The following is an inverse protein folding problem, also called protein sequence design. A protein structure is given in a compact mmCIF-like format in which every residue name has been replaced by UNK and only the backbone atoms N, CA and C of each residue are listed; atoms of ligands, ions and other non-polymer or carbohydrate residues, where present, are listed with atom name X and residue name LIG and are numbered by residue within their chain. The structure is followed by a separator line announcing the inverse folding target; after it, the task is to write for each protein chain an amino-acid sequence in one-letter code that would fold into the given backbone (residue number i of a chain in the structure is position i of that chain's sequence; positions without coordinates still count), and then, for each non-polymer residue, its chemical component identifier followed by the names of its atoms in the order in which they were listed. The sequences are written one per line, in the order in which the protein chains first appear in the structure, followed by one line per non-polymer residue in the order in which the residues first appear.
data_IF_221716646840
#
_entry.id   IF_221716646840
#
_cell.length_a   1.000
_cell.length_b   1.000
_cell.length_c   1.000
_cell.angle_alpha   90.00
_cell.angle_beta   90.00
_cell.angle_gamma   90.00
#
_symmetry.space_group_name_H-M   'P 1'
#
loop_
_entity.id
_entity.type
_entity.pdbx_description
1 polymer ?
#
# COMPACT_ATOMS: atom_id res chain seq x y z
N UNK A 1 48.55 14.48 56.83
CA UNK A 1 46.90 13.84 56.52
C UNK A 1 46.78 14.57 55.13
N UNK A 2 46.17 13.43 54.36
CA UNK A 2 46.37 13.86 52.84
C UNK A 2 45.23 14.60 52.40
N UNK A 3 44.80 15.55 51.77
CA UNK A 3 43.72 16.59 51.20
C UNK A 3 43.34 15.70 50.11
N UNK A 4 42.21 15.27 50.08
CA UNK A 4 41.13 14.77 49.17
C UNK A 4 40.79 15.67 47.97
N UNK A 5 40.89 16.04 47.06
CA UNK A 5 40.63 16.56 45.76
C UNK A 5 39.91 15.99 44.98
N UNK A 6 38.40 15.85 45.57
CA UNK A 6 37.52 15.82 44.75
C UNK A 6 37.14 16.11 43.54
N UNK A 7 37.74 15.30 41.92
CA UNK A 7 37.87 15.64 40.44
C UNK A 7 36.18 15.33 39.96
N UNK A 8 35.62 16.88 39.84
CA UNK A 8 33.86 17.26 40.05
C UNK A 8 34.56 16.73 37.73
N UNK A 9 34.25 15.38 37.06
CA UNK A 9 34.24 15.52 35.59
C UNK A 9 32.86 15.96 35.34
N UNK A 10 32.55 17.22 34.86
CA UNK A 10 31.23 17.76 33.94
C UNK A 10 31.56 16.66 32.72
N UNK A 11 30.78 15.91 32.87
CA UNK A 11 30.48 15.21 30.94
C UNK A 11 29.44 15.70 30.53
N UNK A 12 30.35 16.37 29.42
CA UNK A 12 29.75 17.24 28.40
C UNK A 12 28.93 16.75 26.83
N UNK A 13 28.28 15.87 27.47
CA UNK A 13 27.12 14.98 26.28
C UNK A 13 26.28 16.31 25.68
N UNK A 14 26.74 17.40 25.03
CA UNK A 14 25.65 18.50 24.54
C UNK A 14 24.84 17.21 23.46
N UNK A 15 23.75 17.18 23.77
CA UNK A 15 22.99 16.54 22.83
C UNK A 15 22.81 17.52 21.62
N UNK A 16 23.59 17.28 20.34
CA UNK A 16 23.00 17.77 19.27
C UNK A 16 21.90 17.79 18.86
N UNK A 17 21.39 18.56 19.13
CA UNK A 17 19.79 19.01 18.16
C UNK A 17 20.23 18.73 16.84
N UNK A 18 19.48 17.13 16.27
CA UNK A 18 19.60 16.73 14.88
C UNK A 18 18.56 17.60 14.55
N UNK A 19 18.59 18.88 13.94
CA UNK A 19 17.63 19.18 13.11
C UNK A 19 17.48 18.78 11.84
N UNK A 20 16.35 18.60 11.63
CA UNK A 20 15.75 17.90 10.42
C UNK A 20 15.59 18.86 9.00
N UNK A 21 16.36 18.36 8.04
CA UNK A 21 15.86 19.41 7.32
C UNK A 21 15.03 19.24 6.50
N UNK A 22 13.88 20.12 6.56
CA UNK A 22 12.24 19.64 6.06
C UNK A 22 12.91 19.44 4.39
N UNK A 23 13.49 20.26 3.73
CA UNK A 23 13.60 20.25 2.35
C UNK A 23 13.97 18.19 2.41
N UNK A 24 14.93 17.63 3.16
CA UNK A 24 15.49 16.34 2.70
C UNK A 24 13.76 15.79 3.04
N UNK A 25 13.22 16.09 3.79
CA UNK A 25 11.67 15.09 4.29
C UNK A 25 11.01 15.53 2.81
N UNK A 26 10.34 16.53 2.31
CA UNK A 26 9.53 16.43 0.98
C UNK A 26 10.32 15.95 0.04
N UNK A 27 11.91 16.11 -0.26
CA UNK A 27 12.31 15.06 -1.24
C UNK A 27 11.71 13.57 -1.10
N UNK A 28 12.38 13.21 0.07
CA UNK A 28 11.49 11.57 0.74
C UNK A 28 10.29 11.44 0.05
N UNK A 29 9.26 12.57 0.94
CA UNK A 29 7.76 12.37 0.84
C UNK A 29 7.39 12.82 -1.02
N UNK A 30 8.13 13.13 -1.98
CA UNK A 30 7.96 13.00 -2.97
C UNK A 30 8.07 11.41 -4.07
N UNK A 31 9.36 11.56 -3.35
CA UNK A 31 10.12 9.83 -4.36
C UNK A 31 8.83 8.77 -3.55
N UNK A 32 8.50 8.77 -2.27
CA UNK A 32 7.43 7.91 -2.27
C UNK A 32 6.12 8.16 -2.71
N UNK A 33 5.57 8.78 -3.19
CA UNK A 33 4.47 9.18 -3.71
C UNK A 33 4.81 8.80 -5.17
N UNK A 34 5.65 9.16 -5.96
CA UNK A 34 5.90 9.12 -7.64
C UNK A 34 5.78 7.05 -6.73
N UNK A 35 6.76 6.52 -6.13
CA UNK A 35 7.37 5.02 -6.43
C UNK A 35 5.82 4.65 -6.03
N UNK A 36 4.47 4.75 -5.15
CA UNK A 36 3.19 4.53 -5.23
C UNK A 36 2.15 4.56 -6.32
N UNK A 37 2.61 5.72 -6.94
CA UNK A 37 1.95 5.89 -8.23
C UNK A 37 2.87 4.92 -9.44
N UNK A 38 3.11 4.50 -9.53
CA UNK A 38 4.07 3.68 -10.18
C UNK A 38 3.78 2.44 -10.09
N UNK A 39 4.02 1.80 -9.04
CA UNK A 39 3.32 0.80 -8.34
C UNK A 39 1.67 0.26 -8.43
N UNK A 40 0.76 1.45 -8.33
CA UNK A 40 -0.73 1.50 -9.25
C UNK A 40 -0.94 1.24 -10.35
N UNK A 41 0.05 2.01 -11.01
CA UNK A 41 -0.34 1.25 -12.63
C UNK A 41 0.80 0.61 -13.30
N UNK A 42 1.44 0.13 -12.42
CA UNK A 42 1.42 -1.82 -13.05
C UNK A 42 0.58 -2.55 -12.66
N UNK A 43 0.23 -2.16 -11.19
CA UNK A 43 -1.17 -3.06 -10.81
C UNK A 43 -2.46 -2.70 -11.60
N UNK A 44 -2.87 -1.71 -12.44
CA UNK A 44 -3.99 -1.65 -13.30
C UNK A 44 -3.35 -2.35 -14.51
N UNK A 45 -2.13 -2.14 -15.16
CA UNK A 45 -1.83 -3.40 -16.03
C UNK A 45 -1.94 -4.32 -15.90
N UNK A 46 -1.56 -4.93 -14.48
CA UNK A 46 -1.90 -6.32 -14.34
C UNK A 46 -3.52 -6.58 -13.98
N UNK A 47 -4.23 -6.23 -13.97
CA UNK A 47 -5.94 -5.72 -13.65
C UNK A 47 -6.12 -6.30 -15.05
N UNK A 48 -5.65 -4.88 -16.00
CA UNK A 48 -6.39 -4.98 -17.42
C UNK A 48 -6.13 -6.58 -18.02
N UNK A 49 -4.76 -6.89 -17.98
CA UNK A 49 -3.96 -8.32 -18.74
C UNK A 49 -4.88 -9.21 -17.82
N UNK A 50 -5.53 -9.25 -16.85
CA UNK A 50 -6.18 -10.16 -16.11
C UNK A 50 -7.65 -10.19 -16.32
N UNK A 51 -8.22 -9.45 -17.19
CA UNK A 51 -9.78 -8.91 -17.18
C UNK A 51 -9.62 -9.55 -19.00
N UNK A 52 -8.21 -9.63 -19.77
CA UNK A 52 -8.65 -9.82 -20.96
C UNK A 52 -8.42 -11.05 -21.40
N UNK A 53 -7.74 -11.78 -20.40
CA UNK A 53 -7.31 -13.35 -20.98
C UNK A 53 -8.14 -14.12 -20.26
N UNK A 54 -8.42 -15.35 -21.13
CA UNK A 54 -8.96 -16.56 -21.10
C UNK A 54 -8.45 -17.82 -20.05
N UNK A 55 -6.64 -17.47 -19.32
CA UNK A 55 -6.05 -18.09 -19.16
C UNK A 55 -6.31 -17.57 -17.46
N UNK A 56 -6.36 -19.10 -16.94
CA UNK A 56 -6.34 -19.36 -15.24
C UNK A 56 -5.56 -18.60 -14.62
N UNK A 57 -5.41 -17.77 -14.37
CA UNK A 57 -4.92 -16.14 -13.77
C UNK A 57 -4.92 -16.43 -11.86
N UNK A 58 -3.89 -15.96 -11.19
CA UNK A 58 -3.76 -16.12 -9.55
C UNK A 58 -5.07 -15.06 -9.24
N UNK A 59 -5.82 -15.35 -9.32
CA UNK A 59 -6.86 -13.90 -8.95
C UNK A 59 -6.72 -13.95 -7.57
N UNK A 60 -6.84 -14.70 -6.54
CA UNK A 60 -6.60 -14.52 -5.34
C UNK A 60 -5.18 -13.73 -4.94
N UNK A 61 -3.93 -13.63 -5.49
CA UNK A 61 -2.86 -13.07 -5.91
C UNK A 61 -3.46 -11.38 -5.94
N UNK A 62 -3.69 -11.61 -7.06
CA UNK A 62 -4.26 -10.48 -7.80
C UNK A 62 -4.87 -9.45 -6.38
N UNK A 63 -6.12 -10.13 -6.10
CA UNK A 63 -7.22 -9.20 -5.25
C UNK A 63 -6.62 -8.56 -4.16
N UNK A 64 -5.55 -9.63 -3.82
CA UNK A 64 -4.57 -9.41 -2.36
C UNK A 64 -3.91 -8.25 -2.68
N UNK A 65 -3.22 -8.25 -3.55
CA UNK A 65 -2.17 -6.94 -3.68
C UNK A 65 -3.26 -6.07 -4.29
N UNK A 66 -4.15 -5.92 -4.74
CA UNK A 66 -5.19 -4.56 -4.81
C UNK A 66 -5.26 -3.85 -3.64
N UNK A 67 -5.91 -5.00 -2.89
CA UNK A 67 -5.81 -4.78 -1.10
C UNK A 67 -5.16 -3.84 -0.13
N UNK A 68 -4.04 -4.61 -0.39
CA UNK A 68 -2.64 -4.04 0.15
C UNK A 68 -2.54 -2.64 -0.42
N UNK A 69 -1.92 -2.19 -1.10
CA UNK A 69 -2.22 -1.19 -2.48
C UNK A 69 -2.75 -0.46 -2.17
N UNK A 70 -4.23 -0.85 -2.77
CA UNK A 70 -5.25 0.26 -2.31
C UNK A 70 -5.91 0.60 -0.73
N UNK A 71 -4.89 0.21 0.48
CA UNK A 71 -6.03 -0.10 1.46
C UNK A 71 -6.98 -0.22 1.54
N UNK A 72 -7.56 -1.03 0.83
CA UNK A 72 -8.95 -1.26 0.63
C UNK A 72 -9.22 -2.46 1.48
N UNK A 73 -10.41 -2.67 2.91
CA UNK A 73 -10.27 -3.62 3.14
C UNK A 73 -11.38 -4.94 2.87
N UNK A 74 -11.29 -5.22 3.11
CA UNK A 74 -12.97 -6.89 2.78
C UNK A 74 -14.07 -6.29 2.81
N UNK A 75 -14.57 -5.32 4.02
CA UNK A 75 -15.99 -4.68 4.10
C UNK A 75 -16.22 -3.60 3.12
N UNK A 76 -14.93 -2.71 2.17
CA UNK A 76 -15.48 -2.00 1.77
C UNK A 76 -15.13 -2.84 0.57
N UNK A 77 -14.64 -3.62 -0.15
CA UNK A 77 -14.82 -4.21 -1.36
C UNK A 77 -15.81 -5.02 -1.49
N UNK A 78 -16.30 -5.72 -0.66
CA UNK A 78 -17.45 -6.34 0.22
C UNK A 78 -19.04 -5.64 -0.80
N UNK A 79 -18.74 -4.70 -0.31
CA UNK A 79 -19.74 -2.96 -0.22
C UNK A 79 -19.70 -2.55 -2.22
N UNK A 80 -18.45 -2.24 -2.56
CA UNK A 80 -18.17 -2.00 -3.84
C UNK A 80 -18.76 -3.06 -5.20
N UNK A 81 -18.78 -4.38 -4.08
CA UNK A 81 -19.35 -5.64 -5.37
C UNK A 81 -19.88 -5.96 -5.33
N UNK A 82 -21.04 -5.51 -3.96
CA UNK A 82 -22.39 -5.95 -3.63
C UNK A 82 -22.48 -7.35 -3.29
N UNK A 83 -21.07 -7.69 -2.49
CA UNK A 83 -21.49 -9.03 -2.04
C UNK A 83 -20.83 -9.58 -0.72
N UNK A 84 -21.20 -10.04 -0.10
CA UNK A 84 -20.87 -10.45 1.40
C UNK A 84 -19.29 -10.60 1.82
N UNK A 85 -18.90 -10.04 3.07
CA UNK A 85 -17.41 -9.63 3.17
C UNK A 85 -17.43 -11.41 3.46
N UNK A 86 -17.73 -12.35 4.03
CA UNK A 86 -17.65 -13.95 3.59
C UNK A 86 -16.62 -13.93 2.10
N UNK A 87 -17.71 -13.74 1.49
CA UNK A 87 -16.99 -13.80 -0.32
C UNK A 87 -15.97 -13.23 -0.21
N UNK A 88 -15.39 -11.84 0.16
CA UNK A 88 -14.11 -11.75 -0.62
C UNK A 88 -13.32 -11.92 0.72
N UNK A 89 -13.37 -12.71 1.37
CA UNK A 89 -12.51 -13.41 2.30
C UNK A 89 -12.31 -14.30 1.61
N UNK A 90 -13.32 -15.65 1.66
CA UNK A 90 -12.62 -16.44 0.70
C UNK A 90 -11.86 -16.41 -0.50
N UNK A 91 -12.24 -15.23 -1.69
CA UNK A 91 -11.53 -15.01 -2.73
C UNK A 91 -10.05 -14.72 -1.98
N UNK A 92 -10.03 -13.95 -1.05
CA UNK A 92 -8.31 -13.59 -0.73
C UNK A 92 -7.44 -14.71 -0.17
N UNK A 93 -8.35 -15.49 0.60
CA UNK A 93 -7.16 -16.98 0.55
C UNK A 93 -7.08 -17.80 -0.80
N UNK A 94 -7.84 -17.82 -1.48
CA UNK A 94 -7.92 -18.70 -2.41
C UNK A 94 -9.18 -20.17 -2.61
N UNK A 95 -9.63 -19.73 -1.46
CA UNK A 95 -10.87 -21.13 -1.00
C UNK A 95 -11.58 -21.16 -1.94
N UNK A 96 -12.08 -19.99 -2.76
CA UNK A 96 -13.19 -19.92 -4.30
C UNK A 96 -12.81 -18.71 -4.74
N UNK A 97 -13.12 -18.81 -5.77
CA UNK A 97 -12.81 -17.65 -6.86
C UNK A 97 -14.62 -17.26 -7.11
N UNK A 98 -14.62 -15.96 -8.04
CA UNK A 98 -15.68 -15.87 -8.66
C UNK A 98 -16.29 -16.28 -9.73
N UNK A 99 -17.23 -16.92 -10.82
CA UNK A 99 -17.58 -17.47 -12.04
C UNK A 99 -16.60 -16.43 -12.89
N UNK A 100 -15.65 -17.42 -14.32
CA UNK A 100 -15.14 -16.57 -14.86
C UNK A 100 -15.43 -15.27 -15.74
N UNK A 101 -16.57 -15.41 -16.20
CA UNK A 101 -17.35 -14.13 -16.64
C UNK A 101 -18.03 -13.09 -15.36
N UNK A 102 -17.79 -13.28 -14.55
CA UNK A 102 -17.73 -12.25 -13.08
C UNK A 102 -16.80 -11.74 -12.69
N UNK A 103 -15.04 -12.59 -12.80
CA UNK A 103 -13.76 -11.85 -12.63
C UNK A 103 -13.00 -10.45 -13.28
N UNK A 104 -14.16 -9.97 -14.33
CA UNK A 104 -13.71 -8.52 -14.99
C UNK A 104 -14.35 -7.49 -14.09
N UNK A 105 -15.74 -7.71 -13.88
CA UNK A 105 -16.31 -6.93 -13.02
C UNK A 105 -15.30 -6.47 -11.71
N UNK A 106 -14.74 -7.45 -11.24
CA UNK A 106 -13.70 -8.03 -10.10
C UNK A 106 -12.65 -6.21 -10.36
N UNK A 107 -12.01 -6.95 -11.24
CA UNK A 107 -11.24 -6.24 -11.31
C UNK A 107 -11.22 -4.90 -11.78
N UNK A 108 -12.33 -4.60 -12.86
CA UNK A 108 -13.01 -2.92 -13.21
C UNK A 108 -13.53 -2.33 -11.55
N UNK A 109 -13.78 -2.54 -11.02
CA UNK A 109 -13.84 -2.01 -9.65
C UNK A 109 -12.58 -1.68 -9.06
N UNK A 110 -11.26 -2.24 -9.02
CA UNK A 110 -10.25 -2.32 -8.18
C UNK A 110 -9.69 -1.42 -9.44
N UNK A 111 -9.52 -1.41 -10.29
CA UNK A 111 -8.83 -0.49 -11.69
C UNK A 111 -9.19 0.97 -11.37
N UNK A 112 -10.80 1.22 -11.11
CA UNK A 112 -11.25 2.38 -11.00
C UNK A 112 -10.63 2.99 -9.75
N UNK A 113 -10.63 2.24 -8.47
CA UNK A 113 -10.08 2.40 -7.35
C UNK A 113 -8.74 3.14 -7.58
N UNK A 114 -7.74 1.99 -8.53
CA UNK A 114 -6.53 2.53 -8.62
C UNK A 114 -5.64 3.44 -9.69
N UNK A 115 -7.30 3.75 -10.37
CA UNK A 115 -7.18 5.09 -11.12
C UNK A 115 -7.23 6.34 -10.56
N UNK A 116 -8.31 6.11 -9.67
CA UNK A 116 -8.72 7.73 -8.96
C UNK A 116 -7.76 7.65 -7.92
N UNK A 117 -6.67 6.77 -6.92
CA UNK A 117 -5.72 7.29 -6.12
C UNK A 117 -4.44 7.72 -6.99
N UNK A 118 -3.81 7.13 -8.31
CA UNK A 118 -3.13 7.68 -9.15
C UNK A 118 -3.24 8.71 -9.30
N UNK A 119 -4.47 9.83 -9.81
CA UNK A 119 -4.76 11.23 -10.22
C UNK A 119 -4.54 11.59 -8.27
N UNK A 120 -4.81 11.53 -7.47
CA UNK A 120 -4.69 12.22 -6.06
C UNK A 120 -2.92 12.21 -5.72
N UNK A 121 -2.40 11.24 -6.51
CA UNK A 121 -0.99 11.45 -5.90
C UNK A 121 -0.62 12.00 -7.08
N UNK A 122 -0.56 12.52 -7.90
CA UNK A 122 -0.16 13.07 -9.00
C UNK A 122 -0.58 14.53 -9.29
N UNK A 123 -1.75 14.38 -8.87
CA UNK A 123 -2.46 16.02 -8.07
C UNK A 123 -1.60 16.79 -7.13
#
# INVERSE_FOLDING_TARGET
MQALRSKKMANPQASKLHVVDVSQLMRLVEEVRAKTAKALDELVENLESASCTDVEQDFAGLVKASQQLLRVDDLELARALNVSRPTIGRWTRGDSAPHRLARPAVFEVLIKKARAQVRELRG
#
